data_IF_262107972017
#
_entry.id   IF_262107972017
#
_cell.length_a   1.000
_cell.length_b   1.000
_cell.length_c   1.000
_cell.angle_alpha   90.00
_cell.angle_beta   90.00
_cell.angle_gamma   90.00
#
_symmetry.space_group_name_H-M   'P 1'
#
loop_
_entity.id
_entity.type
_entity.pdbx_description
1 polymer ?
#
# COMPACT_ATOMS: atom_id res chain seq x y z
N UNK A 1 1.07 -0.30 -17.18
CA UNK A 1 2.28 -0.22 -16.41
C UNK A 1 3.23 -1.41 -16.85
N UNK A 2 4.37 -1.23 -17.50
CA UNK A 2 5.48 -2.31 -17.23
C UNK A 2 6.03 -2.67 -16.44
N UNK A 3 6.94 -3.84 -16.07
CA UNK A 3 7.61 -4.24 -14.57
C UNK A 3 8.88 -3.37 -14.28
N UNK A 4 9.56 -3.08 -15.45
CA UNK A 4 10.63 -2.15 -15.47
C UNK A 4 10.01 -0.55 -14.75
N UNK A 5 8.96 0.01 -15.30
CA UNK A 5 8.32 1.48 -14.91
C UNK A 5 7.81 1.01 -13.89
N UNK A 6 7.61 -0.28 -12.62
CA UNK A 6 7.56 -0.17 -11.23
C UNK A 6 8.87 -0.39 -10.49
N UNK A 7 9.46 -0.64 -11.09
CA UNK A 7 10.90 -0.83 -10.13
C UNK A 7 11.52 0.45 -10.56
N UNK A 8 11.64 1.49 -11.61
CA UNK A 8 11.85 3.24 -11.78
C UNK A 8 11.01 3.50 -10.69
N UNK A 9 10.01 3.31 -10.45
CA UNK A 9 9.43 4.41 -9.20
C UNK A 9 9.38 3.69 -8.10
N UNK A 10 9.97 3.01 -7.85
CA UNK A 10 10.15 2.01 -6.37
C UNK A 10 11.43 2.96 -6.25
N UNK A 11 12.26 2.55 -7.23
CA UNK A 11 13.98 3.41 -6.92
C UNK A 11 13.47 4.98 -6.83
N UNK A 12 12.82 5.92 -7.65
CA UNK A 12 12.88 7.39 -7.15
C UNK A 12 11.74 7.56 -5.89
N UNK A 13 11.45 6.20 -5.04
CA UNK A 13 10.89 6.59 -3.71
C UNK A 13 12.37 6.50 -2.48
N UNK A 14 13.01 5.71 -2.97
CA UNK A 14 14.09 5.32 -2.28
C UNK A 14 14.59 6.58 -1.11
N UNK A 15 14.62 6.58 -0.30
CA UNK A 15 14.58 7.45 0.70
C UNK A 15 13.58 8.47 1.46
N UNK A 16 12.58 8.38 0.53
CA UNK A 16 11.06 9.24 0.81
C UNK A 16 10.03 8.23 1.78
N UNK A 17 10.68 8.72 3.43
CA UNK A 17 9.58 8.11 4.29
C UNK A 17 8.10 8.35 3.86
N UNK A 18 7.57 7.35 3.83
CA UNK A 18 5.47 7.51 4.17
C UNK A 18 5.59 8.40 5.85
N UNK A 19 4.53 8.68 6.05
CA UNK A 19 4.26 9.03 7.19
C UNK A 19 3.37 8.37 7.77
N UNK A 20 3.88 7.84 8.67
CA UNK A 20 2.74 7.11 10.35
C UNK A 20 1.85 8.07 10.79
N UNK A 21 0.81 8.02 10.81
CA UNK A 21 -0.34 8.03 11.49
C UNK A 21 -1.23 7.39 12.49
N UNK A 22 -1.84 7.77 13.54
CA UNK A 22 -2.27 6.58 14.68
C UNK A 22 -3.72 6.47 13.34
N UNK A 23 -4.12 5.16 13.72
CA UNK A 23 -5.62 4.87 13.11
C UNK A 23 -6.04 4.13 13.92
N UNK A 24 -7.34 4.60 15.04
CA UNK A 24 -7.31 4.02 16.03
C UNK A 24 -8.50 2.68 15.37
N UNK A 25 -9.52 2.78 14.07
CA UNK A 25 -9.94 2.24 13.17
C UNK A 25 -9.79 1.13 12.40
N UNK A 26 -10.05 0.37 12.48
CA UNK A 26 -9.75 -0.50 11.35
C UNK A 26 -10.77 -0.42 10.52
N UNK A 27 -10.54 -0.30 8.77
CA UNK A 27 -11.36 -0.43 7.68
C UNK A 27 -12.21 -1.47 7.40
N UNK A 28 -13.62 -1.60 7.66
CA UNK A 28 -14.04 -2.28 7.49
C UNK A 28 -15.22 -2.24 6.33
N UNK A 29 -16.02 -3.72 6.15
CA UNK A 29 -17.22 -3.44 4.64
C UNK A 29 -16.06 -3.54 3.73
N UNK A 30 -15.08 -3.92 3.51
CA UNK A 30 -14.01 -3.74 2.60
C UNK A 30 -14.11 -4.64 1.39
N UNK A 31 -13.93 -4.85 0.35
CA UNK A 31 -13.73 -5.31 -0.79
C UNK A 31 -12.02 -5.66 -1.13
N UNK A 32 -11.30 -6.79 -0.75
CA UNK A 32 -10.14 -7.01 -0.93
C UNK A 32 -10.04 -7.55 -2.93
N UNK A 33 -8.89 -6.77 -3.20
CA UNK A 33 -8.43 -7.84 -4.64
C UNK A 33 -7.26 -8.11 -4.33
N UNK A 34 -6.77 -9.08 -5.26
CA UNK A 34 -5.49 -8.88 -5.58
C UNK A 34 -4.55 -7.94 -6.43
N UNK A 35 -3.17 -7.37 -5.98
CA UNK A 35 -2.55 -6.77 -6.33
C UNK A 35 -1.98 -7.62 -8.10
N UNK A 36 -1.86 -6.32 -8.93
CA UNK A 36 -1.40 -7.17 -10.76
C UNK A 36 -0.10 -7.48 -10.39
N UNK A 37 -0.13 -8.55 -11.17
CA UNK A 37 1.46 -9.12 -11.44
C UNK A 37 2.32 -8.30 -11.43
N UNK A 38 2.27 -7.42 -12.55
CA UNK A 38 3.64 -6.55 -12.95
C UNK A 38 3.97 -6.22 -11.77
N UNK A 39 3.11 -5.08 -11.04
CA UNK A 39 3.40 -4.29 -9.67
C UNK A 39 4.00 -5.20 -8.71
N UNK A 40 3.11 -6.48 -8.38
CA UNK A 40 4.42 -7.48 -7.69
C UNK A 40 5.33 -8.21 -7.84
N UNK A 41 5.75 -8.05 -9.36
CA UNK A 41 6.90 -8.55 -9.39
C UNK A 41 8.17 -7.87 -9.58
N UNK A 42 7.70 -6.63 -9.83
CA UNK A 42 8.42 -5.45 -10.32
C UNK A 42 9.27 -5.04 -8.44
N UNK A 43 8.50 -4.96 -7.98
CA UNK A 43 8.70 -4.68 -6.60
C UNK A 43 9.17 -5.98 -5.31
N UNK A 44 8.78 -7.27 -6.09
CA UNK A 44 9.52 -8.61 -5.33
C UNK A 44 11.29 -8.75 -5.73
N UNK A 45 11.29 -8.53 -7.30
CA UNK A 45 12.49 -7.91 -7.67
C UNK A 45 13.42 -7.13 -6.96
N UNK A 46 12.89 -5.73 -7.20
CA UNK A 46 13.58 -4.62 -6.91
C UNK A 46 13.64 -4.72 -5.21
N UNK A 47 12.58 -5.60 -4.19
CA UNK A 47 13.22 -5.39 -2.74
C UNK A 47 13.41 -6.20 -2.34
N UNK A 48 13.60 -7.70 -2.87
CA UNK A 48 13.71 -8.80 -2.40
C UNK A 48 12.59 -9.41 -1.44
N UNK A 49 11.52 -8.98 -1.64
CA UNK A 49 10.54 -9.65 -0.52
C UNK A 49 9.27 -10.31 -1.27
N UNK A 50 8.30 -11.02 -0.38
CA UNK A 50 7.36 -11.35 -0.74
C UNK A 50 5.74 -11.28 -0.84
N UNK A 51 5.67 -10.34 -1.75
CA UNK A 51 4.52 -9.49 -2.03
C UNK A 51 3.16 -10.07 -2.25
N UNK A 52 3.06 -11.54 -2.39
CA UNK A 52 1.25 -12.32 -2.56
C UNK A 52 0.45 -12.16 -1.64
N UNK A 53 0.73 -11.92 -0.34
CA UNK A 53 0.03 -12.08 0.21
C UNK A 53 -0.72 -10.39 0.79
N UNK A 54 -0.38 -8.94 0.01
CA UNK A 54 -0.68 -7.80 -0.17
C UNK A 54 -2.02 -8.13 -0.79
N UNK A 55 -2.83 -7.26 -0.33
CA UNK A 55 -4.58 -7.32 -0.74
C UNK A 55 -4.58 -5.83 -0.81
N UNK A 56 -5.21 -5.43 -1.91
CA UNK A 56 -5.56 -4.14 -1.84
C UNK A 56 -7.59 -4.46 -2.31
N UNK A 57 -7.84 -3.08 -1.00
CA UNK A 57 -8.91 -3.27 -0.48
C UNK A 57 -9.43 -1.59 -0.80
N UNK A 58 -10.67 -1.89 -1.16
CA UNK A 58 -11.65 -0.56 -1.49
C UNK A 58 -13.37 -0.75 -1.15
N UNK A 59 -13.85 0.48 -1.14
CA UNK A 59 -15.70 0.30 -0.50
C UNK A 59 -15.34 0.58 1.39
N UNK A 60 -16.40 0.15 1.70
CA UNK A 60 -16.97 0.30 2.92
C UNK A 60 -16.22 1.43 3.51
N UNK A 61 -15.93 1.56 4.77
CA UNK A 61 -14.98 2.52 5.58
C UNK A 61 -14.15 3.46 5.43
N UNK A 62 -13.22 2.80 4.42
CA UNK A 62 -12.06 3.28 3.82
C UNK A 62 -12.19 4.92 3.33
N UNK A 63 -13.49 5.47 2.80
CA UNK A 63 -13.64 6.50 2.41
C UNK A 63 -13.21 7.64 3.62
N UNK A 64 -13.59 7.19 4.94
CA UNK A 64 -13.91 8.16 5.92
C UNK A 64 -13.13 7.78 6.75
N UNK A 65 -12.04 6.91 7.12
CA UNK A 65 -10.78 6.81 7.27
C UNK A 65 -9.97 7.64 6.68
N UNK A 66 -9.85 7.63 5.10
CA UNK A 66 -8.71 7.98 4.39
C UNK A 66 -8.95 9.37 4.65
N UNK A 67 -10.32 10.18 4.55
CA UNK A 67 -10.40 11.27 5.68
C UNK A 67 -9.85 11.92 6.45
N UNK A 68 -10.03 11.18 7.87
CA UNK A 68 -9.81 11.23 8.67
C UNK A 68 -8.20 11.45 8.69
N UNK A 69 -7.30 10.73 8.11
CA UNK A 69 -6.44 10.26 7.79
C UNK A 69 -6.01 11.65 6.47
N UNK A 70 -6.70 12.54 6.08
CA UNK A 70 -6.28 13.31 5.09
C UNK A 70 -5.10 12.67 3.95
N UNK A 71 -5.76 11.24 3.21
CA UNK A 71 -5.10 10.26 2.65
C UNK A 71 -5.51 10.14 1.38
N UNK A 72 -5.29 9.99 0.21
CA UNK A 72 -6.17 9.05 -0.76
C UNK A 72 -6.02 7.38 -1.18
N UNK A 73 -4.82 7.04 0.07
CA UNK A 73 -4.20 5.98 0.17
C UNK A 73 -4.02 5.71 1.00
N UNK A 74 -3.71 4.91 1.78
CA UNK A 74 -3.49 4.76 3.47
C UNK A 74 -3.06 2.80 3.34
N UNK A 75 -2.01 2.14 3.87
CA UNK A 75 -1.28 1.06 4.17
C UNK A 75 -1.87 0.64 5.72
N UNK A 76 -2.17 -0.42 6.12
CA UNK A 76 -2.52 -1.40 7.65
C UNK A 76 -1.73 -2.64 7.14
N UNK A 77 -0.69 -2.59 8.26
CA UNK A 77 -0.04 -3.85 7.84
C UNK A 77 0.94 -4.52 6.76
N UNK A 78 0.03 -5.57 5.99
CA UNK A 78 0.46 -5.74 4.65
C UNK A 78 -0.67 -5.17 3.42
N UNK A 79 -1.64 -4.85 4.18
CA UNK A 79 -2.89 -4.53 3.00
C UNK A 79 -3.19 -2.83 2.72
N UNK A 80 -3.37 -2.81 1.39
CA UNK A 80 -3.41 -1.55 1.14
C UNK A 80 -5.11 -0.91 1.04
N UNK A 81 -5.47 0.31 1.30
CA UNK A 81 -6.49 0.82 1.40
C UNK A 81 -6.80 1.73 0.37
N UNK A 82 -7.68 1.82 -0.64
CA UNK A 82 -8.01 3.16 -1.49
C UNK A 82 -9.13 3.80 -0.83
N UNK A 83 -9.09 5.18 -1.11
CA UNK A 83 -10.66 6.05 -0.72
C UNK A 83 -11.31 5.77 -2.08
N UNK A 84 -10.70 5.59 -3.16
CA UNK A 84 -11.52 5.87 -4.09
C UNK A 84 -11.41 4.50 -5.01
N UNK A 85 -12.15 4.18 -5.45
CA UNK A 85 -12.32 2.37 -6.24
C UNK A 85 -11.65 2.60 -7.22
N UNK A 86 -11.76 3.89 -8.28
CA UNK A 86 -11.08 4.00 -9.23
C UNK A 86 -9.63 3.59 -9.16
N UNK A 87 -8.61 4.32 -8.24
CA UNK A 87 -7.27 3.92 -8.35
C UNK A 87 -6.52 2.65 -7.83
N UNK A 88 -7.57 1.32 -8.32
CA UNK A 88 -7.17 -0.07 -8.12
C UNK A 88 -6.23 -0.39 -9.57
N UNK A 89 -7.33 0.34 -10.65
CA UNK A 89 -6.50 0.38 -11.44
C UNK A 89 -5.29 0.82 -11.55
N UNK A 90 -5.16 1.67 -10.90
CA UNK A 90 -3.66 2.75 -11.09
C UNK A 90 -2.33 2.58 -10.96
N UNK A 91 -1.70 0.91 -11.20
CA UNK A 91 -0.12 0.49 -11.38
C UNK A 91 0.45 1.70 -10.36
N UNK A 92 0.33 2.64 -10.91
CA UNK A 92 1.59 3.78 -10.14
C UNK A 92 1.04 3.71 -9.08
N UNK A 93 0.02 4.29 -8.64
CA UNK A 93 -0.08 4.33 -6.94
C UNK A 93 0.11 3.25 -6.81
N UNK A 94 -0.27 2.76 -6.47
CA UNK A 94 0.11 0.84 -6.00
C UNK A 94 1.06 0.77 -5.93
N UNK A 95 2.49 0.88 -7.02
CA UNK A 95 3.84 1.01 -7.17
C UNK A 95 4.36 1.86 -5.10
N UNK A 96 3.79 3.05 -5.83
CA UNK A 96 3.99 4.23 -4.38
C UNK A 96 3.98 3.76 -3.18
N UNK A 97 2.48 3.17 -2.81
CA UNK A 97 2.10 3.18 -1.71
C UNK A 97 2.57 1.95 -1.12
N UNK A 98 3.03 0.44 -2.15
CA UNK A 98 3.65 -0.62 -1.74
C UNK A 98 5.10 -0.20 -1.18
N UNK A 99 5.96 0.32 -2.56
CA UNK A 99 6.97 0.72 -2.16
C UNK A 99 7.24 1.20 -0.47
N UNK A 100 6.42 2.15 -0.08
CA UNK A 100 6.32 2.59 1.45
C UNK A 100 6.11 1.93 2.56
N UNK A 101 5.19 0.51 2.08
CA UNK A 101 5.00 -0.36 2.96
C UNK A 101 6.58 -1.28 2.77
N UNK A 102 6.88 -1.63 1.85
CA UNK A 102 8.55 -2.34 2.35
C UNK A 102 9.35 -1.68 2.82
N UNK A 103 9.40 -0.32 2.64
CA UNK A 103 10.62 0.24 3.11
C UNK A 103 10.01 0.56 4.35
N UNK A 104 8.86 0.89 5.04
CA UNK A 104 8.23 1.04 6.39
C UNK A 104 8.65 -0.45 7.12
N UNK A 105 8.54 -1.50 6.45
CA UNK A 105 8.59 -2.59 7.37
C UNK A 105 10.19 -2.98 7.19
N UNK A 106 11.10 -2.13 6.68
CA UNK A 106 12.85 -2.52 6.86
C UNK A 106 12.86 -4.20 6.00
N UNK A 107 12.53 -4.08 4.83
CA UNK A 107 12.62 -5.46 4.41
C UNK A 107 11.88 -6.73 4.63
N UNK A 108 11.26 -6.10 5.96
CA UNK A 108 10.15 -7.88 6.39
C UNK A 108 9.46 -7.52 6.37
N UNK A 109 8.32 -7.76 5.59
CA UNK A 109 7.08 -7.55 5.98
C UNK A 109 6.34 -8.35 7.36
N UNK A 110 6.03 -7.77 8.47
CA UNK A 110 5.57 -8.19 9.47
C UNK A 110 4.15 -9.05 9.58
N UNK A 111 4.59 -10.23 10.40
CA UNK A 111 3.10 -10.82 10.60
C UNK A 111 2.09 -9.91 11.53
N UNK A 112 0.91 -9.82 10.61
CA UNK A 112 -0.07 -9.02 11.04
C UNK A 112 -0.27 -8.26 12.74
N UNK A 113 0.06 -7.18 12.98
CA UNK A 113 0.04 -6.32 14.27
C UNK A 113 -1.56 -5.74 14.33
N UNK A 114 -1.88 -5.74 15.75
CA UNK A 114 -3.17 -4.78 15.85
C UNK A 114 -3.15 -3.65 15.11
N UNK A 115 -4.18 -3.37 14.73
CA UNK A 115 -4.58 -1.86 13.83
C UNK A 115 -4.16 -0.89 15.01
N UNK A 116 -3.63 -0.33 14.87
CA UNK A 116 -3.11 1.12 15.58
C UNK A 116 -2.63 2.21 14.79
N UNK A 117 -1.63 1.99 13.55
CA UNK A 117 -0.90 2.70 12.73
C UNK A 117 -1.29 2.58 11.17
N UNK A 118 -1.41 3.64 10.49
CA UNK A 118 -2.25 4.29 9.56
C UNK A 118 -0.89 4.60 8.49
N UNK A 119 0.09 3.69 7.47
CA UNK A 119 1.10 4.35 6.39
C UNK A 119 -0.02 5.62 5.24
N UNK A 120 0.88 6.24 5.31
CA UNK A 120 -0.15 7.29 4.27
C UNK A 120 0.96 7.82 3.40
N UNK A 121 1.38 7.44 2.13
CA UNK A 121 1.63 7.88 1.05
C UNK A 121 1.11 9.04 0.98
N UNK A 122 2.19 9.84 0.41
CA UNK A 122 2.26 11.38 0.19
C UNK A 122 2.62 11.98 -1.08
#
# INVERSE_FOLDING_TARGET
MSKDSVIAKAQALEGKKARLKPCDEAPSGTKAKKLPKDVIDGLEEHFNVKLNKVRVHTGGNIAEIGRKLKAKAFTIDQNIYLVKSGDVKNSELLAHELTHVIQQSGGKLKKKTKPGKALIGK
#
